data_IF_143702086551
#
_entry.id   IF_143702086551
#
_cell.length_a   1.000
_cell.length_b   1.000
_cell.length_c   1.000
_cell.angle_alpha   90.00
_cell.angle_beta   90.00
_cell.angle_gamma   90.00
#
_symmetry.space_group_name_H-M   'P 1'
#
loop_
_entity.id
_entity.type
_entity.pdbx_description
1 polymer ?
#
# COMPACT_ATOMS: atom_id res chain seq x y z
N UNK A 1 36.22 6.66 -29.34
CA UNK A 1 35.12 6.06 -30.02
C UNK A 1 34.01 4.77 -29.24
N UNK A 2 34.82 4.22 -28.17
CA UNK A 2 33.83 3.42 -27.40
C UNK A 2 33.86 3.81 -26.13
N UNK A 3 33.19 5.16 -26.15
CA UNK A 3 32.02 5.15 -25.00
C UNK A 3 30.48 5.30 -25.09
N UNK A 4 30.05 4.68 -25.54
CA UNK A 4 28.59 4.78 -25.55
C UNK A 4 28.23 3.64 -24.82
N UNK A 5 28.86 2.70 -24.71
CA UNK A 5 27.99 1.84 -23.92
C UNK A 5 27.67 1.78 -22.95
N UNK A 6 28.07 2.51 -21.58
CA UNK A 6 27.96 3.04 -20.45
C UNK A 6 26.91 3.97 -20.24
N UNK A 7 26.22 4.34 -21.55
CA UNK A 7 25.38 5.22 -20.93
C UNK A 7 23.85 4.42 -20.98
N UNK A 8 24.01 3.05 -21.64
CA UNK A 8 22.93 2.45 -22.20
C UNK A 8 22.32 1.62 -20.50
N UNK A 9 23.75 1.62 -19.69
CA UNK A 9 23.64 0.68 -18.65
C UNK A 9 22.80 1.57 -17.49
N UNK A 10 22.62 3.17 -17.64
CA UNK A 10 21.99 3.55 -16.37
C UNK A 10 20.88 3.75 -16.83
N UNK A 11 20.58 4.09 -17.95
CA UNK A 11 19.28 4.01 -18.76
C UNK A 11 18.38 2.49 -17.98
N UNK A 12 18.21 1.56 -18.18
CA UNK A 12 17.96 0.59 -17.75
C UNK A 12 17.81 0.61 -16.02
N UNK A 13 18.97 0.93 -15.64
CA UNK A 13 18.82 1.05 -13.51
C UNK A 13 17.31 2.00 -13.26
N UNK A 14 17.34 2.90 -14.63
CA UNK A 14 16.31 3.73 -13.49
C UNK A 14 15.15 3.27 -13.90
N UNK A 15 14.60 2.29 -15.08
CA UNK A 15 13.48 2.10 -15.04
C UNK A 15 13.01 1.06 -14.20
N UNK A 16 13.84 0.46 -13.07
CA UNK A 16 13.85 -0.14 -12.09
C UNK A 16 13.47 0.44 -11.06
N UNK A 17 13.34 1.66 -11.12
CA UNK A 17 13.29 2.70 -9.97
C UNK A 17 12.11 3.34 -9.92
N UNK A 18 11.31 3.54 -11.18
CA UNK A 18 10.32 3.76 -11.53
C UNK A 18 9.26 3.62 -10.98
N UNK A 19 9.21 1.98 -10.45
CA UNK A 19 7.77 1.72 -9.45
C UNK A 19 8.12 1.50 -7.82
N UNK A 20 6.77 2.65 -7.48
CA UNK A 20 6.48 1.95 -6.18
C UNK A 20 5.60 1.57 -5.56
N UNK A 21 5.86 0.58 -4.71
CA UNK A 21 4.62 -0.10 -4.37
C UNK A 21 3.70 0.18 -3.15
N UNK A 22 2.57 0.56 -3.11
CA UNK A 22 1.87 0.66 -1.85
C UNK A 22 0.80 -0.18 -1.78
N UNK A 23 0.40 -0.28 -0.69
CA UNK A 23 -0.73 -1.13 -0.07
C UNK A 23 -1.87 -0.32 0.30
N UNK A 24 -2.87 -0.57 0.14
CA UNK A 24 -4.14 0.37 0.48
C UNK A 24 -4.96 -0.24 1.53
N UNK A 25 -5.31 -0.16 2.57
CA UNK A 25 -6.06 -0.82 4.13
C UNK A 25 -6.79 0.06 4.05
N UNK A 26 -7.85 -0.59 3.93
CA UNK A 26 -9.93 0.21 4.80
C UNK A 26 -9.31 -1.04 6.54
N UNK A 27 -9.29 0.02 7.66
CA UNK A 27 -9.21 -0.31 8.91
C UNK A 27 -10.06 0.46 9.31
N UNK A 28 -11.05 -0.66 10.32
CA UNK A 28 -12.08 -0.38 11.21
C UNK A 28 -11.17 -0.51 12.59
N UNK A 29 -10.00 -0.26 12.92
CA UNK A 29 -9.24 -0.64 14.10
C UNK A 29 -8.77 0.56 14.48
N UNK A 30 -8.57 0.99 15.48
CA UNK A 30 -7.80 2.44 15.89
C UNK A 30 -6.63 2.29 16.68
N UNK A 31 -5.83 1.52 16.64
CA UNK A 31 -4.67 1.11 17.76
C UNK A 31 -3.52 1.86 17.03
N UNK A 32 -2.72 2.74 18.10
CA UNK A 32 -1.44 3.65 17.62
C UNK A 32 -0.53 2.17 17.26
N UNK A 33 -0.58 0.85 17.89
CA UNK A 33 0.25 0.02 17.93
C UNK A 33 0.55 -0.98 16.05
N UNK A 34 -1.05 -0.41 15.37
CA UNK A 34 -1.22 -0.94 14.23
C UNK A 34 -0.43 0.13 13.01
N UNK A 35 -0.42 1.18 13.88
CA UNK A 35 0.80 2.08 13.09
C UNK A 35 2.14 1.68 13.02
N UNK A 36 3.10 1.90 14.23
CA UNK A 36 3.67 1.14 13.93
C UNK A 36 4.36 0.16 13.89
N UNK A 37 3.42 -1.23 13.36
CA UNK A 37 3.97 -1.93 12.80
C UNK A 37 3.66 -1.92 11.24
N UNK A 38 2.83 -1.13 10.66
CA UNK A 38 2.84 -0.45 9.23
C UNK A 38 4.14 -0.02 8.73
N UNK A 39 4.65 1.02 10.36
CA UNK A 39 6.04 2.15 9.74
C UNK A 39 7.15 0.86 9.52
N UNK A 40 7.36 -0.54 10.64
CA UNK A 40 8.47 -1.03 10.21
C UNK A 40 8.06 -2.05 8.98
N UNK A 41 6.77 -2.66 8.97
CA UNK A 41 7.22 -3.16 7.21
C UNK A 41 6.95 -2.16 6.11
N UNK A 42 7.07 -0.59 6.11
CA UNK A 42 7.55 -0.01 5.00
C UNK A 42 9.23 0.45 4.83
N UNK A 43 9.53 -0.01 6.44
CA UNK A 43 11.24 0.56 6.38
C UNK A 43 11.98 -0.57 6.30
N UNK A 44 10.75 -1.82 6.21
CA UNK A 44 11.51 -2.81 5.55
C UNK A 44 11.92 -3.31 4.34
N UNK A 45 10.46 -2.82 3.88
CA UNK A 45 10.27 -3.40 2.44
C UNK A 45 10.33 -2.41 1.64
N UNK A 46 10.32 -1.05 1.98
CA UNK A 46 10.01 -0.14 0.55
C UNK A 46 8.36 0.25 0.72
N UNK A 47 7.73 -0.86 0.73
CA UNK A 47 6.35 -0.52 0.14
C UNK A 47 5.42 0.48 0.99
N UNK A 48 5.07 1.12 0.61
CA UNK A 48 4.13 2.30 1.56
C UNK A 48 2.83 1.79 1.87
N UNK A 49 2.47 2.40 2.94
CA UNK A 49 0.74 1.78 3.35
C UNK A 49 -0.19 2.82 3.68
N UNK A 50 -0.89 3.13 2.20
CA UNK A 50 -1.77 4.09 3.26
C UNK A 50 -3.34 3.50 3.95
N UNK A 51 -3.57 4.34 4.90
CA UNK A 51 -4.97 3.42 5.85
C UNK A 51 -5.82 4.60 5.47
N UNK A 52 -7.25 4.29 5.34
CA UNK A 52 -8.28 4.58 4.95
C UNK A 52 -9.08 3.95 6.73
N UNK A 53 -9.18 4.93 7.75
CA UNK A 53 -9.92 4.87 8.81
C UNK A 53 -11.06 4.71 9.27
N UNK A 54 -12.16 3.83 9.68
CA UNK A 54 -13.34 4.49 9.27
C UNK A 54 -14.16 3.49 10.46
N UNK A 55 -15.89 3.44 10.49
CA UNK A 55 -16.19 2.62 11.30
C UNK A 55 -16.41 1.25 10.42
N UNK A 56 -16.42 0.16 10.92
CA UNK A 56 -16.52 -0.74 9.89
C UNK A 56 -17.70 -0.85 8.84
N UNK A 57 -19.13 -0.57 9.55
CA UNK A 57 -20.03 -0.30 8.71
C UNK A 57 -19.74 0.27 7.16
N UNK A 58 -19.52 1.64 7.57
CA UNK A 58 -18.97 3.05 6.38
C UNK A 58 -18.33 1.81 5.62
N UNK A 59 -16.86 1.25 5.98
CA UNK A 59 -15.90 0.52 5.00
C UNK A 59 -16.26 -0.58 4.28
N UNK A 60 -17.24 -1.39 4.66
CA UNK A 60 -17.85 -2.45 4.38
C UNK A 60 -19.09 -1.84 3.08
N UNK A 61 -19.95 -0.38 3.11
CA UNK A 61 -20.53 0.04 2.26
C UNK A 61 -19.79 0.46 1.14
N UNK A 62 -18.69 1.16 1.18
CA UNK A 62 -17.68 1.90 0.58
C UNK A 62 -17.29 0.82 -0.25
N UNK A 63 -17.20 -0.31 -0.01
CA UNK A 63 -16.62 -1.89 -0.68
C UNK A 63 -17.63 -2.13 -1.69
N UNK A 64 -18.73 -2.48 -1.07
CA UNK A 64 -19.59 -3.21 -1.42
C UNK A 64 -20.04 -2.19 -3.11
N UNK A 65 -20.04 -0.97 -2.60
CA UNK A 65 -20.60 0.35 -3.90
C UNK A 65 -19.20 0.66 -4.66
N UNK A 66 -18.02 0.51 -4.32
CA UNK A 66 -17.59 0.74 -5.02
C UNK A 66 -16.70 -0.21 -5.81
N UNK A 67 -17.06 -1.82 -5.86
CA UNK A 67 -16.74 -3.64 -6.31
C UNK A 67 -15.48 -3.15 -6.69
N UNK A 68 -15.45 -3.73 -8.00
CA UNK A 68 -14.03 -4.10 -8.69
C UNK A 68 -13.27 -2.74 -9.07
N UNK A 69 -13.73 -1.21 -8.49
CA UNK A 69 -13.04 0.16 -8.36
C UNK A 69 -12.58 0.74 -6.89
N UNK A 70 -12.86 -0.31 -6.00
CA UNK A 70 -12.23 0.20 -4.92
C UNK A 70 -10.97 -0.06 -4.85
N UNK A 71 -10.56 0.90 -3.99
CA UNK A 71 -8.80 1.01 -4.09
C UNK A 71 -8.29 -0.02 -2.82
N UNK A 72 -9.29 -0.75 -1.62
CA UNK A 72 -8.34 -1.20 -0.93
C UNK A 72 -7.94 -2.65 -1.14
N UNK A 73 -6.65 -2.50 -0.52
CA UNK A 73 -6.24 -4.45 -0.97
C UNK A 73 -6.52 -4.95 0.18
N UNK A 74 -6.80 -4.43 1.52
CA UNK A 74 -6.80 -5.17 2.83
C UNK A 74 -7.83 -4.49 3.17
N UNK A 75 -9.15 -5.18 3.55
CA UNK A 75 -9.91 -4.63 4.98
C UNK A 75 -9.73 -5.35 6.32
N UNK A 76 -9.29 -4.66 6.95
CA UNK A 76 -9.29 -5.26 8.94
C UNK A 76 -9.92 -4.65 9.97
N UNK A 77 -10.82 -5.46 10.51
CA UNK A 77 -11.32 -5.29 11.29
C UNK A 77 -11.05 -5.69 13.06
N UNK A 78 -11.53 -5.32 14.01
CA UNK A 78 -11.13 -5.97 15.17
C UNK A 78 -12.00 -6.74 15.85
N UNK A 79 -13.06 -7.16 15.23
CA UNK A 79 -13.96 -7.98 16.06
C UNK A 79 -14.80 -8.67 14.18
N UNK A 80 -14.19 -10.10 14.33
CA UNK A 80 -14.51 -10.40 13.38
C UNK A 80 -15.91 -11.14 13.08
N UNK A 81 -16.42 -11.11 14.35
CA UNK A 81 -17.63 -12.18 14.53
C UNK A 81 -18.76 -11.23 14.14
N UNK A 82 -18.57 -9.70 13.83
CA UNK A 82 -19.80 -9.18 13.54
C UNK A 82 -20.04 -8.79 12.12
#
# INVERSE_FOLDING_TARGET
>A
MKKITIITILTAFFANLSFASEVNIFSARHYDSDIQLYEKFTAKTGIKVNIVSGKDKALQKRITEEGADCIADLYITADAGD
#
